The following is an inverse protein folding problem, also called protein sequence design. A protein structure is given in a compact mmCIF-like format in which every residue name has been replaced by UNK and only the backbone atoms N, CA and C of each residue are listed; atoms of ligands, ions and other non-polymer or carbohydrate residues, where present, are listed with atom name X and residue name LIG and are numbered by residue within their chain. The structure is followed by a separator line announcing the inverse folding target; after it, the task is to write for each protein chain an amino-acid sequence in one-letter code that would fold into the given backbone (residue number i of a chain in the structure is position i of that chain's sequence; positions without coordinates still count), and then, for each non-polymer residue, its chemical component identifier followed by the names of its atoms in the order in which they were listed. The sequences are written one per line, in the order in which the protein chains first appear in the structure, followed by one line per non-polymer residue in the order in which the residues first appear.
data_IF_516250326694
#
_entry.id   IF_516250326694
#
_cell.length_a   1.000
_cell.length_b   1.000
_cell.length_c   1.000
_cell.angle_alpha   90.00
_cell.angle_beta   90.00
_cell.angle_gamma   90.00
#
_symmetry.space_group_name_H-M   'P 1'
#
loop_
_entity.id
_entity.type
_entity.pdbx_description
1 polymer ?
#
# COMPACT_ATOMS: atom_id res chain seq x y z
N UNK A 1 -1.64 20.16 3.40
CA UNK A 1 -3.36 20.11 2.58
C UNK A 1 -4.33 19.70 3.74
N UNK A 2 -5.11 20.46 3.94
CA UNK A 2 -6.27 19.81 5.09
C UNK A 2 -7.45 20.26 4.89
N UNK A 3 -8.34 19.31 5.35
CA UNK A 3 -9.55 19.43 4.99
C UNK A 3 -10.53 19.15 6.43
N UNK A 4 -11.64 19.74 6.44
CA UNK A 4 -12.76 19.68 7.51
C UNK A 4 -13.42 18.65 7.45
N UNK A 5 -14.03 17.91 8.50
CA UNK A 5 -15.05 16.63 8.44
C UNK A 5 -15.93 17.00 7.72
N UNK A 6 -16.43 18.52 7.38
CA UNK A 6 -17.87 18.97 6.69
C UNK A 6 -17.69 19.12 5.37
N UNK A 7 -16.12 18.98 4.77
CA UNK A 7 -15.83 19.14 3.35
C UNK A 7 -15.70 18.05 2.62
N UNK A 8 -15.65 16.70 3.66
CA UNK A 8 -14.74 15.72 3.33
C UNK A 8 -15.83 14.85 2.23
N UNK A 9 -14.83 14.25 1.24
CA UNK A 9 -15.72 13.47 -0.08
C UNK A 9 -14.50 11.96 -0.17
N UNK A 10 -15.08 11.05 -0.58
CA UNK A 10 -14.70 9.59 -1.05
C UNK A 10 -13.06 10.01 -1.26
N UNK A 11 -12.99 10.87 -1.71
CA UNK A 11 -11.66 11.09 -2.16
C UNK A 11 -10.62 11.15 -1.00
N UNK A 12 -11.20 12.10 -0.05
CA UNK A 12 -10.20 12.49 0.52
C UNK A 12 -9.70 11.40 1.95
N UNK A 13 -10.89 10.35 2.07
CA UNK A 13 -10.63 9.26 2.34
C UNK A 13 -9.39 8.12 2.09
N UNK A 14 -8.75 7.28 2.92
CA UNK A 14 -7.95 5.79 2.18
C UNK A 14 -8.82 4.98 2.35
N UNK A 15 -8.85 4.87 0.94
CA UNK A 15 -9.80 3.19 0.98
C UNK A 15 -8.97 2.46 -0.21
N UNK A 16 -9.01 1.25 -0.07
CA UNK A 16 -8.71 0.15 -0.26
C UNK A 16 -9.53 -1.10 -0.09
N UNK A 17 -9.82 -2.33 -1.52
CA UNK A 17 -10.32 -3.51 -1.19
C UNK A 17 -8.83 -4.49 -0.98
N UNK A 18 -8.90 -5.50 -0.27
CA UNK A 18 -7.52 -5.98 -0.02
C UNK A 18 -7.31 -7.06 -1.06
N UNK A 19 -8.34 -7.35 -1.39
CA UNK A 19 -7.80 -8.45 -2.54
C UNK A 19 -7.67 -7.96 -3.99
N UNK A 20 -8.61 -7.11 -4.47
CA UNK A 20 -7.99 -6.41 -5.61
C UNK A 20 -6.93 -5.46 -5.96
N UNK A 21 -6.91 -4.78 -4.44
CA UNK A 21 -5.53 -3.88 -4.35
C UNK A 21 -4.17 -4.58 -3.74
N UNK A 22 -4.55 -4.72 -2.33
CA UNK A 22 -3.29 -5.49 -1.45
C UNK A 22 -2.71 -6.52 -1.98
N UNK A 23 -3.42 -7.21 -2.37
CA UNK A 23 -2.69 -9.28 -2.60
C UNK A 23 -2.17 -9.27 -3.59
N UNK A 24 -2.96 -8.52 -4.53
CA UNK A 24 -2.07 -8.62 -5.95
C UNK A 24 -0.37 -7.77 -5.91
N UNK A 25 -0.29 -6.67 -5.11
CA UNK A 25 0.64 -5.48 -4.73
C UNK A 25 1.74 -6.15 -4.14
N UNK A 26 1.46 -7.10 -3.00
CA UNK A 26 2.41 -7.90 -2.05
C UNK A 26 3.23 -8.88 -2.92
N UNK A 27 2.13 -9.88 -3.62
CA UNK A 27 2.30 -11.19 -4.59
C UNK A 27 2.97 -10.55 -5.40
N UNK A 28 3.07 -9.16 -6.26
CA UNK A 28 4.06 -8.56 -7.62
C UNK A 28 5.56 -8.41 -6.87
N UNK A 29 5.47 -7.97 -5.43
CA UNK A 29 6.53 -7.78 -4.91
C UNK A 29 7.20 -9.12 -3.96
N UNK A 30 6.84 -10.48 -4.38
CA UNK A 30 7.56 -12.07 -3.84
C UNK A 30 8.28 -12.18 -4.97
N UNK A 31 9.24 -12.58 -4.18
CA UNK A 31 10.92 -12.74 -5.26
C UNK A 31 11.25 -14.50 -4.65
N UNK A 32 11.30 -15.16 -5.30
CA UNK A 32 11.66 -16.47 -5.26
C UNK A 32 13.13 -16.72 -5.09
N UNK A 33 13.88 -17.04 -4.38
CA UNK A 33 15.20 -17.17 -4.29
C UNK A 33 15.06 -19.08 -4.57
N UNK A 34 15.81 -19.36 -5.53
CA UNK A 34 16.16 -20.85 -5.52
C UNK A 34 17.74 -21.06 -5.02
N UNK A 35 17.61 -21.28 -3.88
CA UNK A 35 19.57 -21.92 -3.57
C UNK A 35 19.97 -23.10 -4.00
N UNK A 36 20.78 -23.47 -4.72
CA UNK A 36 21.24 -25.09 -4.86
C UNK A 36 20.85 -26.27 -3.59
N UNK A 37 20.09 -26.56 -3.10
CA UNK A 37 20.02 -28.02 -2.63
C UNK A 37 19.29 -27.71 -1.69
N UNK A 38 18.58 -26.62 -1.47
CA UNK A 38 17.65 -26.04 -0.28
C UNK A 38 15.86 -25.84 -1.05
N UNK A 39 15.01 -25.43 -0.19
CA UNK A 39 13.65 -25.10 -0.31
C UNK A 39 13.78 -24.13 -1.03
N UNK A 40 12.76 -23.88 -1.46
CA UNK A 40 12.26 -21.99 -2.43
C UNK A 40 12.27 -21.54 -1.12
N UNK A 41 12.78 -20.19 -1.05
CA UNK A 41 12.34 -18.96 -0.16
C UNK A 41 11.77 -18.13 -0.94
N UNK A 42 10.79 -17.58 -0.14
CA UNK A 42 9.73 -16.55 -0.55
C UNK A 42 10.17 -15.42 0.10
N UNK A 43 11.16 -13.83 -0.52
CA UNK A 43 11.64 -12.96 -0.05
C UNK A 43 10.83 -11.73 -0.71
N UNK A 44 10.56 -11.04 0.66
CA UNK A 44 9.15 -10.03 -0.02
C UNK A 44 10.29 -8.63 0.11
N UNK A 45 10.13 -7.49 -1.23
CA UNK A 45 10.82 -6.44 -1.28
C UNK A 45 10.10 -5.49 -0.30
N UNK A 46 10.32 -5.38 0.88
CA UNK A 46 9.17 -4.60 2.13
C UNK A 46 9.39 -2.97 1.48
N UNK A 47 10.47 -2.47 1.52
CA UNK A 47 10.93 -1.14 0.92
C UNK A 47 10.08 -0.73 -0.73
N UNK A 48 10.12 -1.58 -1.29
CA UNK A 48 9.18 -1.58 -2.48
C UNK A 48 7.63 -1.53 -2.34
N UNK A 49 7.27 -2.67 -2.05
CA UNK A 49 5.82 -3.01 -1.24
C UNK A 49 5.77 -1.28 -0.34
N UNK A 50 5.95 -0.99 0.36
CA UNK A 50 6.03 0.48 1.73
C UNK A 50 5.89 1.91 0.27
N UNK A 51 6.68 1.53 -0.33
CA UNK A 51 6.71 2.91 -1.43
C UNK A 51 5.42 2.98 -2.42
N UNK A 52 5.10 1.43 -2.93
CA UNK A 52 3.92 1.38 -3.56
C UNK A 52 2.65 1.78 -3.09
N UNK A 53 2.25 1.42 -1.52
CA UNK A 53 1.41 1.58 -0.67
C UNK A 53 1.35 3.60 -0.57
N UNK A 54 2.52 3.87 -0.49
CA UNK A 54 2.85 5.45 0.15
C UNK A 54 2.23 5.90 -1.43
N UNK A 55 2.55 5.55 -2.78
CA UNK A 55 2.29 5.95 -3.56
C UNK A 55 0.78 6.00 -4.21
N UNK A 56 0.10 5.28 -3.79
CA UNK A 56 -0.77 5.09 -4.80
C UNK A 56 -1.81 4.86 -3.61
N UNK A 57 -1.86 4.84 -2.45
CA UNK A 57 -2.73 5.17 -1.25
C UNK A 57 -3.17 5.98 -0.82
N UNK A 58 -1.79 6.56 -0.26
CA UNK A 58 -1.56 7.65 0.84
C UNK A 58 -1.27 8.86 -0.25
N UNK A 59 -0.41 9.21 -0.80
CA UNK A 59 0.02 10.30 -1.34
C UNK A 59 -1.84 11.20 -1.96
N UNK A 60 -1.64 12.43 -1.73
CA UNK A 60 -2.69 13.35 -2.03
C UNK A 60 -3.49 13.74 -1.33
N UNK A 61 -3.63 12.69 -0.16
CA UNK A 61 -4.41 12.68 1.01
C UNK A 61 -4.61 13.53 1.84
N UNK A 62 -5.21 14.53 1.88
CA UNK A 62 -5.70 15.76 3.07
C UNK A 62 -5.33 15.11 3.98
N UNK A 63 -4.60 16.13 5.33
CA UNK A 63 -4.53 16.12 7.04
C UNK A 63 -5.96 15.89 7.49
N UNK A 64 -6.91 15.64 7.77
CA UNK A 64 -7.97 15.79 8.37
C UNK A 64 -7.92 16.49 9.76
N UNK A 65 -8.79 17.70 10.52
CA UNK A 65 -8.34 18.63 11.11
C UNK A 65 -9.62 18.81 11.68
N UNK A 66 -9.77 18.62 13.23
CA UNK A 66 -11.49 19.01 14.13
C UNK A 66 -10.99 19.97 14.43
N UNK A 67 -11.11 21.59 13.82
CA UNK A 67 -11.18 22.08 13.98
C UNK A 67 -12.69 22.83 15.15
#
# INVERSE_FOLDING_TARGET
YAVSPADLTELHVIRYEYDRDLLPLVLSNCQYRMERGQETLAEYDLPKIQQQILTRFLQGKPHITLN
#
